data_IF_753899686467
#
_entry.id   IF_753899686467
#
_cell.length_a   1.000
_cell.length_b   1.000
_cell.length_c   1.000
_cell.angle_alpha   90.00
_cell.angle_beta   90.00
_cell.angle_gamma   90.00
#
_symmetry.space_group_name_H-M   'P 1'
#
loop_
_entity.id
_entity.type
_entity.pdbx_description
1 polymer ?
#
# COMPACT_ATOMS: atom_id res chain seq x y z
N UNK A 1 -73.18 -8.13 13.15
CA UNK A 1 -71.74 -8.42 12.55
C UNK A 1 -70.83 -7.42 11.85
N UNK A 2 -70.31 -6.66 12.27
CA UNK A 2 -68.94 -5.57 11.75
C UNK A 2 -68.12 -6.52 11.30
N UNK A 3 -67.70 -6.58 10.16
CA UNK A 3 -66.48 -6.93 9.54
C UNK A 3 -65.69 -5.75 9.26
N UNK A 4 -64.32 -5.89 10.28
CA UNK A 4 -63.20 -5.08 10.32
C UNK A 4 -62.11 -5.49 8.93
N UNK A 5 -61.53 -4.61 8.04
CA UNK A 5 -60.83 -4.82 7.16
C UNK A 5 -59.35 -5.19 7.68
N UNK A 6 -58.50 -5.92 7.34
CA UNK A 6 -57.55 -6.37 7.83
C UNK A 6 -56.41 -4.91 6.78
N UNK A 7 -56.01 -4.30 7.25
CA UNK A 7 -54.59 -3.37 6.34
C UNK A 7 -53.43 -4.23 6.70
N UNK A 8 -52.72 -4.69 5.18
CA UNK A 8 -51.91 -5.40 5.34
C UNK A 8 -50.83 -4.16 5.14
N UNK A 9 -49.93 -4.00 5.84
CA UNK A 9 -48.94 -3.00 5.69
C UNK A 9 -47.64 -4.20 5.39
N UNK A 10 -46.87 -3.60 4.31
CA UNK A 10 -45.78 -4.26 3.23
C UNK A 10 -44.70 -3.33 3.78
N UNK A 11 -43.83 -3.92 4.21
CA UNK A 11 -42.42 -3.49 5.11
C UNK A 11 -41.88 -3.66 3.42
N UNK A 12 -41.78 -2.45 3.06
CA UNK A 12 -40.31 -2.08 1.96
C UNK A 12 -38.97 -2.50 2.73
N UNK A 13 -38.08 -3.50 2.42
CA UNK A 13 -36.57 -3.75 2.56
C UNK A 13 -35.95 -3.26 1.97
N UNK A 14 -35.76 -1.75 2.03
CA UNK A 14 -34.66 -1.04 0.97
C UNK A 14 -33.02 -1.77 1.51
N UNK A 15 -33.29 -2.78 0.80
CA UNK A 15 -31.44 -3.51 0.83
C UNK A 15 -30.50 -1.82 0.13
N UNK A 16 -29.66 -1.34 1.26
CA UNK A 16 -28.63 -0.40 0.74
C UNK A 16 -27.14 -1.42 0.42
N UNK A 17 -27.41 -1.99 -0.84
CA UNK A 17 -26.45 -2.64 -1.60
C UNK A 17 -25.16 -1.07 -1.32
N UNK A 18 -24.25 -0.99 -0.49
CA UNK A 18 -23.15 -0.25 -0.19
C UNK A 18 -22.39 -0.40 -1.55
N UNK A 19 -22.27 0.24 -2.49
CA UNK A 19 -21.33 0.82 -3.04
C UNK A 19 -19.32 0.36 -3.03
N UNK A 20 -19.21 -0.77 -2.68
CA UNK A 20 -17.80 -0.62 -2.70
C UNK A 20 -16.76 0.27 -3.43
N UNK A 21 -16.78 1.17 -2.91
CA UNK A 21 -15.38 2.76 -3.36
C UNK A 21 -14.48 1.99 -4.54
N UNK A 22 -14.60 2.49 -5.37
CA UNK A 22 -13.70 2.02 -6.54
C UNK A 22 -12.01 2.19 -5.51
N UNK A 23 -10.93 1.58 -6.46
CA UNK A 23 -9.74 1.55 -5.92
C UNK A 23 -9.02 2.68 -6.29
N UNK A 24 -7.84 3.48 -5.63
CA UNK A 24 -7.54 4.56 -5.63
C UNK A 24 -5.99 3.57 -6.37
N UNK A 25 -5.74 4.61 -7.29
CA UNK A 25 -4.74 4.06 -8.55
C UNK A 25 -3.70 5.65 -8.04
N UNK A 26 -1.96 4.66 -7.84
CA UNK A 26 -0.85 5.93 -8.49
C UNK A 26 -0.16 5.72 -9.05
N UNK A 27 -0.09 6.18 -10.06
CA UNK A 27 0.25 5.88 -11.63
C UNK A 27 1.72 6.92 -11.20
N UNK A 28 3.01 6.54 -11.36
CA UNK A 28 4.55 7.08 -11.37
C UNK A 28 5.22 7.41 -12.50
N UNK A 29 4.07 8.43 -13.05
CA UNK A 29 4.18 9.04 -14.59
C UNK A 29 4.64 10.05 -14.59
N UNK A 30 4.56 10.72 -13.61
CA UNK A 30 5.26 12.43 -13.59
C UNK A 30 5.33 12.65 -11.75
N UNK A 31 6.18 13.80 -11.69
CA UNK A 31 6.92 14.30 -10.05
C UNK A 31 5.93 14.68 -9.80
N UNK A 32 4.93 16.09 -10.12
CA UNK A 32 4.40 16.89 -9.49
C UNK A 32 2.98 16.41 -9.29
N UNK A 33 2.32 15.60 -9.75
CA UNK A 33 1.13 15.07 -9.27
C UNK A 33 1.32 13.26 -9.14
N UNK A 34 0.56 12.47 -8.31
CA UNK A 34 0.41 11.09 -8.02
C UNK A 34 -0.54 11.02 -7.65
N UNK A 35 -1.49 10.06 -8.79
CA UNK A 35 -3.21 9.41 -8.50
C UNK A 35 -4.33 10.76 -7.84
N UNK A 36 -3.79 12.01 -9.16
CA UNK A 36 -4.42 13.22 -9.07
C UNK A 36 -4.45 14.02 -7.66
N UNK A 37 -3.51 14.14 -6.71
CA UNK A 37 -2.84 14.86 -5.40
C UNK A 37 -1.51 15.10 -6.10
N UNK A 38 -1.34 16.43 -5.80
CA UNK A 38 0.13 17.36 -5.92
C UNK A 38 0.67 16.39 -4.83
N UNK A 39 2.11 16.96 -5.56
CA UNK A 39 3.35 16.24 -4.39
C UNK A 39 4.12 17.41 -3.91
N UNK A 40 4.75 17.32 -2.84
CA UNK A 40 6.16 17.87 -2.48
C UNK A 40 6.85 16.82 -3.16
N UNK A 41 8.33 17.37 -3.95
CA UNK A 41 9.30 16.55 -4.25
C UNK A 41 10.02 17.17 -3.18
N UNK A 42 11.22 16.20 -3.29
CA UNK A 42 12.33 16.32 -2.01
C UNK A 42 13.50 15.54 -2.97
N UNK A 43 14.69 16.15 -2.63
CA UNK A 43 15.86 15.77 -3.31
C UNK A 43 15.38 16.14 -5.04
N UNK A 44 16.21 14.86 -5.39
CA UNK A 44 15.93 14.52 -7.21
C UNK A 44 15.41 13.41 -7.85
N UNK A 45 14.57 12.84 -7.23
CA UNK A 45 13.51 11.84 -8.52
C UNK A 45 13.72 11.71 -9.81
N UNK A 46 13.89 11.01 -10.26
CA UNK A 46 13.76 11.02 -12.14
C UNK A 46 12.48 10.23 -12.64
N UNK A 47 11.80 10.82 -13.78
CA UNK A 47 11.06 10.48 -14.38
C UNK A 47 12.17 9.49 -15.56
N UNK A 48 11.94 8.05 -15.55
CA UNK A 48 12.59 7.10 -16.53
C UNK A 48 11.47 6.43 -16.91
N UNK A 49 11.60 5.52 -17.97
CA UNK A 49 10.95 4.97 -19.04
C UNK A 49 11.64 3.67 -19.11
N UNK A 50 10.57 3.03 -19.02
CA UNK A 50 10.98 0.88 -18.74
C UNK A 50 9.58 0.46 -19.66
N UNK A 51 10.30 -1.38 -20.04
CA UNK A 51 9.32 -1.88 -20.54
C UNK A 51 7.77 -2.14 -19.94
N UNK A 52 7.63 -1.44 -18.70
CA UNK A 52 6.35 -1.09 -17.83
C UNK A 52 5.20 -0.20 -18.20
N UNK A 53 6.11 0.78 -18.89
CA UNK A 53 6.38 2.30 -19.03
C UNK A 53 6.42 2.95 -18.09
N UNK A 54 6.20 4.49 -17.95
CA UNK A 54 7.10 5.33 -17.21
C UNK A 54 6.58 5.20 -15.48
N UNK A 55 8.00 5.31 -14.86
CA UNK A 55 8.35 5.14 -13.28
C UNK A 55 9.02 6.02 -12.58
N UNK A 56 8.92 6.38 -11.40
CA UNK A 56 9.59 7.30 -10.60
C UNK A 56 10.63 6.66 -10.02
N UNK A 57 12.12 7.45 -10.29
CA UNK A 57 13.28 6.73 -9.51
C UNK A 57 13.58 7.41 -8.22
N UNK A 58 14.27 6.89 -7.57
CA UNK A 58 15.00 6.84 -6.46
C UNK A 58 16.56 7.13 -6.30
N UNK A 59 17.41 7.43 -5.57
CA UNK A 59 18.58 7.46 -5.61
C UNK A 59 19.05 6.74 -4.52
N UNK A 60 18.22 6.65 -3.31
CA UNK A 60 18.54 6.28 -1.91
C UNK A 60 19.51 7.39 -1.15
N UNK A 61 19.17 8.29 -1.01
CA UNK A 61 20.52 9.36 -0.33
C UNK A 61 19.16 10.53 0.02
N UNK A 62 18.13 11.09 -0.98
CA UNK A 62 17.87 12.34 -0.63
C UNK A 62 16.15 12.22 -1.05
N UNK A 63 16.10 11.70 -2.74
CA UNK A 63 14.91 11.56 -3.53
C UNK A 63 13.43 11.16 -2.70
N UNK A 64 12.47 12.04 -2.65
CA UNK A 64 11.43 11.38 -2.35
C UNK A 64 10.48 12.42 -2.66
N UNK A 65 9.12 11.99 -2.65
CA UNK A 65 7.97 12.33 -2.82
C UNK A 65 7.26 12.46 -1.71
N UNK A 66 6.40 13.63 -1.17
CA UNK A 66 5.39 13.85 -0.02
C UNK A 66 3.65 14.28 -0.73
N UNK A 67 2.82 13.21 -0.50
CA UNK A 67 1.34 13.27 -0.69
C UNK A 67 0.62 13.85 0.86
N UNK A 68 0.04 14.88 0.48
CA UNK A 68 -1.09 15.23 1.45
C UNK A 68 -2.30 14.11 1.76
N UNK A 69 -2.15 12.71 1.52
CA UNK A 69 -3.42 12.14 1.60
C UNK A 69 -2.69 10.64 1.89
N UNK A 70 -3.92 10.09 3.10
CA UNK A 70 -3.57 8.30 3.37
C UNK A 70 -4.57 8.10 2.22
N UNK A 71 -4.60 7.05 1.42
CA UNK A 71 -5.45 6.67 0.53
C UNK A 71 -6.49 5.38 1.48
N UNK A 72 -6.17 4.74 2.31
CA UNK A 72 -6.60 3.92 2.97
C UNK A 72 -7.07 4.25 4.74
N UNK A 73 -7.32 5.93 4.43
CA UNK A 73 -8.14 6.46 5.98
C UNK A 73 -9.58 5.93 6.18
N UNK A 74 -10.02 5.45 7.04
CA UNK A 74 -10.96 4.88 7.58
C UNK A 74 -11.49 3.54 6.87
N UNK A 75 -10.54 2.86 6.02
CA UNK A 75 -10.66 1.61 6.05
C UNK A 75 -10.48 0.72 7.00
N UNK A 76 -11.31 -0.41 7.25
CA UNK A 76 -11.50 -1.27 8.03
C UNK A 76 -10.73 -2.44 7.87
N UNK A 77 -10.59 -2.99 6.60
CA UNK A 77 -9.78 -3.55 5.61
C UNK A 77 -9.81 -3.33 4.36
N UNK A 78 -8.24 -3.63 4.03
CA UNK A 78 -7.93 -3.14 2.95
C UNK A 78 -6.78 -3.91 2.49
N UNK A 79 -6.75 -3.72 0.64
CA UNK A 79 -5.56 -4.04 0.20
C UNK A 79 -4.66 -2.95 -0.03
N UNK A 80 -2.93 -3.26 -0.10
CA UNK A 80 -2.00 -2.18 -0.38
C UNK A 80 -0.93 -2.63 -1.67
N UNK A 81 -1.18 -2.46 -2.55
CA UNK A 81 -0.11 -2.99 -3.46
C UNK A 81 0.66 -2.01 -4.13
N UNK A 82 1.89 -2.50 -5.01
CA UNK A 82 2.73 -1.61 -6.02
C UNK A 82 3.77 -2.67 -6.91
N UNK A 83 4.20 -2.32 -8.09
CA UNK A 83 5.19 -2.27 -9.14
C UNK A 83 6.33 -1.61 -8.47
N UNK A 84 7.29 -2.37 -8.16
CA UNK A 84 8.86 -1.65 -8.05
C UNK A 84 10.24 -2.41 -8.51
N UNK A 85 11.07 -1.83 -8.56
CA UNK A 85 12.34 -2.58 -8.60
C UNK A 85 13.09 -1.66 -8.11
N UNK A 86 14.05 -2.50 -6.77
CA UNK A 86 14.25 -2.57 -5.16
C UNK A 86 16.55 -2.92 -6.64
N UNK A 87 17.19 -1.62 -6.96
CA UNK A 87 18.05 -1.36 -7.28
C UNK A 87 19.62 -1.30 -5.97
N UNK A 88 19.51 -1.92 -4.96
CA UNK A 88 20.19 -2.12 -3.74
C UNK A 88 20.27 -1.18 -2.71
N UNK A 89 21.68 -0.15 -2.60
CA UNK A 89 21.52 0.56 -1.54
C UNK A 89 21.89 0.24 0.17
N UNK A 90 21.52 0.91 0.62
CA UNK A 90 21.27 1.06 2.35
C UNK A 90 20.35 -0.85 2.54
N UNK A 91 20.95 -1.11 3.84
CA UNK A 91 20.37 -2.42 4.66
C UNK A 91 18.96 -2.16 4.56
N UNK A 92 18.25 -1.15 5.21
CA UNK A 92 17.08 -0.94 5.43
C UNK A 92 16.88 0.55 4.89
N UNK A 93 15.45 0.17 3.99
CA UNK A 93 14.89 0.90 3.40
C UNK A 93 13.67 0.56 3.50
N UNK A 94 12.66 2.29 3.50
CA UNK A 94 11.26 2.46 3.77
C UNK A 94 10.96 3.02 2.32
N UNK A 95 9.69 2.37 1.52
CA UNK A 95 9.92 3.31 0.04
C UNK A 95 8.36 3.40 -0.07
N UNK A 96 7.65 3.23 0.25
CA UNK A 96 5.88 3.64 0.51
C UNK A 96 5.90 3.53 2.37
N UNK A 97 5.44 5.04 2.64
CA UNK A 97 4.89 4.76 4.01
C UNK A 97 3.63 5.88 3.94
N UNK A 98 2.59 5.25 4.73
CA UNK A 98 0.96 5.96 5.31
C UNK A 98 1.28 6.31 6.67
N UNK A 99 0.81 7.32 7.10
CA UNK A 99 0.64 7.83 8.45
C UNK A 99 -0.56 8.80 8.63
N UNK A 100 -1.00 8.46 9.52
CA UNK A 100 -2.22 9.29 10.24
C UNK A 100 -1.48 10.49 11.01
N UNK A 101 -2.20 11.69 10.70
CA UNK A 101 -1.98 12.83 11.05
C UNK A 101 -1.88 12.40 12.45
N UNK A 102 -0.87 13.31 12.78
CA UNK A 102 -0.65 13.39 14.93
C UNK A 102 -0.82 12.46 15.26
N UNK A 103 -0.57 11.32 14.60
CA UNK A 103 -0.43 9.96 15.53
C UNK A 103 0.83 9.14 15.12
N UNK A 104 0.97 8.06 16.00
CA UNK A 104 1.88 7.03 15.93
C UNK A 104 1.52 6.22 14.72
N UNK A 105 0.41 5.83 14.44
CA UNK A 105 -0.57 5.28 13.30
C UNK A 105 -0.28 5.03 12.00
N UNK A 106 0.32 4.33 11.57
CA UNK A 106 1.11 4.03 10.19
C UNK A 106 1.11 2.51 9.45
N UNK A 107 1.36 2.30 8.16
CA UNK A 107 1.63 1.28 7.65
C UNK A 107 3.07 1.81 6.68
N UNK A 108 3.83 0.86 6.31
CA UNK A 108 5.12 0.76 5.78
C UNK A 108 5.03 -0.30 4.99
N UNK A 109 5.65 0.09 3.69
CA UNK A 109 6.40 -0.61 2.62
C UNK A 109 7.97 -0.85 2.40
N UNK A 110 8.20 -1.92 3.31
CA UNK A 110 9.62 -1.94 3.34
C UNK A 110 10.53 -2.81 2.91
N UNK A 111 11.87 -2.75 2.38
CA UNK A 111 12.98 -3.88 2.23
C UNK A 111 14.08 -3.89 2.87
N UNK A 112 14.71 -5.46 3.00
CA UNK A 112 15.75 -5.16 3.49
C UNK A 112 16.75 -6.06 2.77
N UNK A 113 18.03 -5.24 2.15
CA UNK A 113 18.69 -5.25 1.41
C UNK A 113 19.99 -7.02 2.06
N UNK A 114 19.98 -7.74 1.59
CA UNK A 114 21.30 -8.71 1.66
C UNK A 114 21.94 -9.43 0.52
N UNK A 115 23.33 -9.03 0.32
CA UNK A 115 24.38 -8.68 -1.02
C UNK A 115 23.84 -8.25 -1.98
N UNK A 116 23.46 -9.06 -2.58
CA UNK A 116 22.14 -8.44 -4.18
C UNK A 116 20.99 -8.69 -4.40
N UNK A 117 20.01 -9.06 -2.82
CA UNK A 117 19.45 -9.72 -3.01
C UNK A 117 18.46 -8.82 -1.95
N UNK A 118 17.27 -9.17 -1.85
CA UNK A 118 16.39 -8.34 -1.06
C UNK A 118 15.07 -9.39 -0.50
N UNK A 119 14.76 -9.03 1.12
CA UNK A 119 13.12 -9.75 1.72
C UNK A 119 12.32 -8.48 1.68
N UNK A 120 10.94 -9.15 1.69
CA UNK A 120 10.03 -7.95 1.55
C UNK A 120 10.49 -8.07 2.97
N UNK A 121 9.29 -6.72 3.80
CA UNK A 121 9.56 -6.29 5.14
C UNK A 121 7.81 -5.25 5.00
N UNK A 122 6.80 -5.68 5.38
CA UNK A 122 5.60 -4.84 5.67
C UNK A 122 5.40 -4.74 6.83
N UNK A 123 4.88 -3.16 7.53
CA UNK A 123 4.85 -2.86 8.90
C UNK A 123 3.73 -2.64 8.92
N UNK A 124 3.08 -2.73 10.05
CA UNK A 124 1.35 -1.91 10.59
C UNK A 124 1.39 -1.25 12.09
N UNK A 125 1.36 0.00 12.24
CA UNK A 125 0.82 0.05 13.46
C UNK A 125 -0.01 0.76 13.36
N UNK A 126 -0.73 0.19 14.95
CA UNK A 126 -2.72 1.14 15.20
C UNK A 126 -3.03 0.66 16.52
N UNK A 127 -3.14 1.68 16.67
CA UNK A 127 -3.65 2.05 18.53
C UNK A 127 -2.28 1.27 19.28
N UNK A 128 -2.42 0.67 20.03
CA UNK A 128 -1.26 -0.37 20.54
C UNK A 128 -1.01 -0.91 19.74
N UNK A 129 -1.14 -1.57 18.93
CA UNK A 129 -1.09 -2.90 18.10
C UNK A 129 -0.08 -2.54 17.39
N UNK A 130 0.79 -3.25 16.87
CA UNK A 130 1.96 -3.60 15.84
C UNK A 130 2.02 -4.86 15.40
N UNK A 131 2.91 -4.57 14.00
CA UNK A 131 3.17 -6.01 13.21
C UNK A 131 4.17 -5.72 12.25
N UNK A 132 4.97 -6.60 11.76
CA UNK A 132 6.14 -6.61 11.15
C UNK A 132 6.10 -7.81 10.25
N UNK A 133 5.54 -8.24 8.95
CA UNK A 133 5.49 -9.33 8.58
C UNK A 133 7.00 -9.34 7.56
N UNK A 134 7.99 -10.33 7.88
CA UNK A 134 9.50 -9.79 7.58
C UNK A 134 9.93 -12.00 7.54
N UNK A 135 10.51 -12.06 6.57
CA UNK A 135 10.89 -13.38 6.37
C UNK A 135 12.19 -13.55 5.60
N UNK A 136 13.20 -13.01 6.75
CA UNK A 136 14.81 -13.21 5.63
C UNK A 136 15.14 -14.46 5.08
N UNK A 137 14.42 -15.05 4.93
CA UNK A 137 14.41 -16.92 4.49
C UNK A 137 14.03 -16.52 2.90
N UNK A 138 13.03 -15.75 2.79
CA UNK A 138 12.30 -14.95 1.26
C UNK A 138 13.36 -14.20 0.53
N UNK A 139 14.82 -14.50 -0.27
CA UNK A 139 15.08 -13.45 -0.83
C UNK A 139 15.20 -13.48 -2.27
N UNK A 140 14.43 -12.80 -2.61
CA UNK A 140 14.39 -11.73 -4.10
C UNK A 140 15.65 -11.39 -4.60
N UNK A 141 16.60 -11.40 -6.37
CA UNK A 141 17.03 -11.21 -6.78
C UNK A 141 16.61 -9.18 -6.82
N UNK A 142 17.91 -8.29 -6.77
CA UNK A 142 18.00 -7.21 -6.93
C UNK A 142 17.70 -6.86 -8.21
N UNK A 143 17.23 -5.80 -8.78
CA UNK A 143 17.13 -4.89 -10.80
C UNK A 143 16.07 -5.55 -11.30
N UNK A 144 15.22 -6.35 -10.56
CA UNK A 144 14.22 -6.93 -11.76
C UNK A 144 13.17 -6.08 -10.81
N UNK A 145 11.79 -5.98 -11.62
CA UNK A 145 10.19 -5.96 -10.73
C UNK A 145 9.76 -6.65 -10.41
N UNK A 146 9.58 -5.97 -9.07
CA UNK A 146 8.19 -7.40 -8.54
C UNK A 146 6.97 -6.09 -8.47
N UNK A 147 5.77 -6.95 -8.01
CA UNK A 147 4.73 -7.14 -7.49
C UNK A 147 4.53 -7.47 -6.01
N UNK A 148 4.48 -6.40 -4.94
CA UNK A 148 3.89 -6.84 -3.61
C UNK A 148 2.93 -6.25 -3.20
N UNK A 149 2.16 -7.02 -2.08
CA UNK A 149 0.88 -6.31 -1.40
C UNK A 149 0.93 -6.98 0.05
N UNK A 150 0.36 -6.21 0.71
CA UNK A 150 0.09 -6.50 2.21
C UNK A 150 -1.88 -6.43 1.74
N UNK A 151 -1.99 -7.45 2.84
CA UNK A 151 -3.95 -7.79 3.03
C UNK A 151 -3.80 -7.95 4.52
N UNK A 152 -5.26 -7.29 4.74
CA UNK A 152 -5.82 -7.55 6.18
C UNK A 152 -7.14 -7.19 5.99
N UNK A 153 -8.04 -8.36 6.18
CA UNK A 153 -8.97 -8.81 6.16
C UNK A 153 -10.35 -8.79 7.29
N UNK A 154 -9.30 -8.04 8.56
CA UNK A 154 -10.38 -7.59 9.69
C UNK A 154 -9.72 -8.94 10.77
N UNK A 155 -8.85 -9.53 10.30
CA UNK A 155 -8.66 -10.26 11.63
C UNK A 155 -6.73 -10.15 11.08
N UNK A 156 -6.22 -11.25 10.05
CA UNK A 156 -4.89 -11.19 9.32
C UNK A 156 -4.61 -10.56 8.69
N UNK A 157 -2.99 -10.08 8.98
CA UNK A 157 -2.27 -8.98 8.47
C UNK A 157 -1.45 -9.95 7.12
N UNK A 158 -1.31 -9.97 6.38
CA UNK A 158 -0.70 -10.97 5.24
C UNK A 158 -0.04 -9.71 4.25
N UNK A 159 1.32 -10.34 3.70
CA UNK A 159 1.86 -10.43 2.80
C UNK A 159 2.33 -10.81 2.12
N UNK A 160 2.65 -10.50 0.31
CA UNK A 160 2.37 -11.40 -1.06
C UNK A 160 3.86 -10.39 -1.81
N UNK A 161 4.42 -11.27 -2.51
CA UNK A 161 5.85 -11.04 -3.42
C UNK A 161 4.85 -11.89 -4.78
N UNK A 162 5.01 -11.35 -5.52
CA UNK A 162 4.47 -11.80 -6.66
C UNK A 162 3.35 -12.58 -6.56
N UNK A 163 2.27 -12.38 -5.83
CA UNK A 163 1.46 -12.84 -5.49
C UNK A 163 1.44 -14.53 -4.19
N UNK A 164 2.86 -14.57 -4.63
CA UNK A 164 3.04 -15.74 -3.30
C UNK A 164 2.94 -15.32 -1.93
N UNK A 165 2.46 -15.71 -1.16
CA UNK A 165 2.08 -15.20 0.37
C UNK A 165 3.50 -15.62 1.14
N UNK A 166 3.87 -14.43 1.58
CA UNK A 166 5.32 -14.89 2.35
C UNK A 166 5.21 -14.77 3.72
N UNK A 167 4.56 -13.83 4.18
CA UNK A 167 4.24 -13.74 5.92
C UNK A 167 1.85 -13.62 6.07
N UNK A 168 2.05 -13.37 7.06
CA UNK A 168 0.73 -14.03 7.91
C UNK A 168 0.74 -13.36 8.99
N UNK A 169 -0.29 -12.59 9.95
CA UNK A 169 -0.32 -13.14 11.30
C UNK A 169 -1.30 -12.06 11.84
N UNK A 170 -2.39 -12.66 12.67
CA UNK A 170 -3.33 -11.57 13.65
C UNK A 170 -2.83 -10.39 14.04
N UNK A 171 -3.60 -9.65 13.90
CA UNK A 171 -3.83 -8.53 14.59
C UNK A 171 -4.74 -7.59 14.95
N UNK A 172 -4.54 -6.98 15.75
CA UNK A 172 -6.11 -5.79 15.97
C UNK A 172 -6.39 -4.16 15.52
N UNK A 173 -6.67 -4.43 14.26
CA UNK A 173 -6.10 -3.17 13.16
C UNK A 173 -6.95 -1.90 13.54
N UNK A 174 -7.07 -0.72 14.21
CA UNK A 174 -8.67 0.06 14.51
C UNK A 174 -7.91 1.02 12.70
N UNK A 175 -9.28 1.09 12.42
CA UNK A 175 -9.05 2.29 10.85
C UNK A 175 -8.63 3.62 11.29
N UNK A 176 -7.20 3.61 10.26
CA UNK A 176 -6.40 4.84 10.50
C UNK A 176 -7.40 6.15 9.56
N UNK A 177 -7.40 7.59 10.29
CA UNK A 177 -7.84 8.41 10.38
C UNK A 177 -6.55 9.23 8.66
N UNK A 178 -7.25 10.33 8.32
CA UNK A 178 -6.65 11.71 7.39
C UNK A 178 -5.09 11.35 7.95
N UNK A 179 -4.40 11.27 6.59
CA UNK A 179 -2.83 11.66 7.17
C UNK A 179 -1.64 11.75 5.56
N UNK A 180 -1.07 11.21 5.66
CA UNK A 180 0.05 11.32 4.26
C UNK A 180 0.53 10.59 4.19
N UNK A 181 1.25 10.52 2.60
CA UNK A 181 2.06 9.48 2.45
C UNK A 181 3.25 10.64 1.87
N UNK A 182 4.53 9.34 2.26
CA UNK A 182 5.68 9.51 1.77
C UNK A 182 6.36 8.00 0.79
N UNK A 183 7.06 8.64 -0.36
CA UNK A 183 7.19 7.46 -1.39
C UNK A 183 8.46 7.89 -1.54
N UNK A 184 9.88 6.38 -1.44
CA UNK A 184 11.25 6.93 -1.28
C UNK A 184 11.94 7.38 -0.15
N UNK A 185 10.88 7.38 0.92
CA UNK A 185 11.25 7.58 2.21
C UNK A 185 10.95 7.62 3.17
N UNK A 186 11.26 7.16 4.78
CA UNK A 186 9.92 7.50 5.95
C UNK A 186 9.47 8.62 5.91
N UNK A 187 8.75 8.88 6.63
CA UNK A 187 7.75 10.17 6.99
C UNK A 187 8.84 11.07 7.21
N UNK A 188 9.78 10.48 8.46
CA UNK A 188 10.89 11.20 9.13
C UNK A 188 12.02 11.51 8.55
N UNK A 189 12.53 11.12 6.81
CA UNK A 189 13.43 11.51 6.28
C UNK A 189 14.33 10.55 6.52
N UNK A 190 14.13 9.16 7.10
CA UNK A 190 15.03 8.72 7.18
C UNK A 190 15.12 6.96 6.24
N UNK A 191 16.15 6.07 6.07
CA UNK A 191 15.85 5.12 5.45
C UNK A 191 15.78 5.39 4.24
N UNK A 192 16.13 6.00 3.39
CA UNK A 192 15.71 6.42 1.38
C UNK A 192 16.03 5.28 0.94
N UNK A 193 15.06 5.20 0.12
CA UNK A 193 14.73 3.94 -1.06
C UNK A 193 15.27 4.21 -2.23
N UNK A 194 16.55 3.03 -2.48
CA UNK A 194 16.91 3.11 -3.94
C UNK A 194 16.99 2.09 -4.69
N UNK A 195 15.81 2.74 -5.94
CA UNK A 195 15.28 1.95 -7.11
C UNK A 195 13.90 2.51 -7.49
N UNK A 196 12.67 2.04 -8.47
CA UNK A 196 11.78 2.70 -9.25
C UNK A 196 10.78 2.07 -8.52
N UNK A 197 9.74 2.91 -8.81
CA UNK A 197 8.09 3.12 -8.60
C UNK A 197 7.64 2.91 -10.01
N UNK A 198 6.61 1.71 -9.84
CA UNK A 198 5.83 2.39 -11.54
C UNK A 198 4.33 2.89 -11.01
N UNK A 199 3.63 2.03 -10.03
CA UNK A 199 2.27 1.80 -9.58
C UNK A 199 1.89 1.48 -7.96
N UNK A 200 1.28 2.24 -6.83
CA UNK A 200 0.28 1.44 -6.56
C UNK A 200 -0.90 1.44 -6.49
N UNK A 201 -1.61 0.74 -5.74
CA UNK A 201 -3.05 0.68 -6.03
C UNK A 201 -3.42 0.81 -4.35
N UNK A 202 -4.12 1.12 -3.88
CA UNK A 202 -4.97 0.82 -2.58
C UNK A 202 -6.80 0.77 -2.85
N UNK A 203 -6.97 -0.70 -2.07
CA UNK A 203 -8.68 -0.95 -2.21
C UNK A 203 -8.63 -1.06 -0.97
N UNK A 204 -9.73 -0.24 -0.38
CA UNK A 204 -10.48 -0.81 1.07
C UNK A 204 -11.70 -1.71 1.08
N UNK A 205 -11.11 -2.82 0.89
CA UNK A 205 -11.65 -4.34 1.01
C UNK A 205 -9.97 -5.52 0.85
N UNK A 206 -9.97 -6.59 1.44
CA UNK A 206 -9.37 -7.43 1.07
C UNK A 206 -9.42 -8.20 0.01
N UNK A 207 -8.14 -8.53 -0.92
CA UNK A 207 -8.17 -9.23 -2.15
C UNK A 207 -7.74 -10.49 -2.08
N UNK A 208 -7.69 -11.27 -3.14
CA UNK A 208 -7.79 -12.45 -3.12
C UNK A 208 -6.17 -12.34 -4.05
N UNK A 209 -5.21 -13.11 -4.41
CA UNK A 209 -3.88 -12.94 -5.00
C UNK A 209 -4.59 -13.11 -6.77
N UNK A 210 -5.69 -13.46 -7.06
CA UNK A 210 -6.54 -13.21 -8.41
C UNK A 210 -6.80 -11.82 -8.82
N UNK A 211 -7.25 -11.43 -8.16
CA UNK A 211 -7.77 -9.84 -7.73
C UNK A 211 -6.51 -8.62 -8.18
N UNK A 212 -5.28 -9.29 -7.73
CA UNK A 212 -3.77 -8.03 -7.59
C UNK A 212 -3.68 -7.46 -8.79
N UNK A 213 -2.87 -6.66 -8.63
CA UNK A 213 -2.05 -5.79 -10.14
C UNK A 213 -1.47 -6.90 -11.07
N UNK A 214 -1.92 -7.24 -12.39
CA UNK A 214 -0.66 -7.90 -12.97
C UNK A 214 0.48 -7.91 -12.33
N UNK A 215 0.91 -9.14 -12.99
CA UNK A 215 2.24 -9.16 -11.88
C UNK A 215 3.65 -8.70 -13.62
N UNK A 216 5.02 -7.91 -13.06
CA UNK A 216 5.08 -7.09 -13.91
C UNK A 216 5.89 -8.64 -14.94
N UNK A 217 5.47 -8.85 -16.26
CA UNK A 217 6.52 -9.60 -17.05
C UNK A 217 7.62 -9.36 -17.24
N UNK A 218 8.22 -10.34 -17.52
CA UNK A 218 10.30 -10.67 -17.38
C UNK A 218 10.72 -10.31 -18.67
#
# INVERSE_FOLDING_TARGET
>A
MKVFPATTAAVLICSHLAMAQAPEVWTFDRLDAIGGHPTTVLGSPRLIDTPLGKAVEFNGVDSALVVDVHPLAGAATFTWEAIFRPDGGEQAQRWLHLQETGTENRMLFELRNVDNQWYFDSFVYSGTSSKALIDPKRLHPQGAWYHVAAVYDGREFRNYVNGVQEGAAEIHFDPQRAGRTSVGVRMNLVNYFKGAIRIARFTRRALSPAEFLPLPTR
#
